data_IF_110502634801
#
_entry.id   IF_110502634801
#
_cell.length_a   1.000
_cell.length_b   1.000
_cell.length_c   1.000
_cell.angle_alpha   90.00
_cell.angle_beta   90.00
_cell.angle_gamma   90.00
#
_symmetry.space_group_name_H-M   'P 1'
#
loop_
_entity.id
_entity.type
_entity.pdbx_description
1 polymer ?
#
# COMPACT_ATOMS: atom_id res chain seq x y z
N UNK A 1 -32.76 -3.29 -12.76
CA UNK A 1 -32.38 -5.07 -12.57
C UNK A 1 -32.96 -6.28 -12.88
N UNK A 2 -33.95 -6.53 -12.08
CA UNK A 2 -34.85 -7.37 -11.93
C UNK A 2 -35.78 -7.17 -13.70
N UNK A 3 -36.43 -6.21 -13.93
CA UNK A 3 -37.03 -5.61 -15.13
C UNK A 3 -36.09 -6.08 -16.14
N UNK A 4 -34.84 -5.45 -16.09
CA UNK A 4 -34.00 -5.90 -17.40
C UNK A 4 -33.69 -7.45 -17.33
N UNK A 5 -33.34 -8.30 -16.21
CA UNK A 5 -33.61 -9.46 -16.12
C UNK A 5 -34.79 -10.14 -16.95
N UNK A 6 -36.15 -9.76 -16.15
CA UNK A 6 -36.45 -10.31 -16.99
C UNK A 6 -37.22 -10.33 -18.44
N UNK A 7 -36.97 -8.95 -18.80
CA UNK A 7 -36.44 -8.71 -20.55
C UNK A 7 -36.01 -9.58 -21.57
N UNK A 8 -34.92 -10.20 -20.49
CA UNK A 8 -33.76 -11.16 -21.35
C UNK A 8 -34.64 -12.75 -20.77
N UNK A 9 -35.24 -12.81 -19.97
CA UNK A 9 -35.71 -14.33 -19.41
C UNK A 9 -36.75 -14.81 -19.73
N UNK A 10 -38.01 -13.67 -19.90
CA UNK A 10 -39.35 -13.62 -20.02
C UNK A 10 -39.60 -13.61 -18.95
N UNK A 11 -40.95 -13.72 -18.57
CA UNK A 11 -41.90 -13.68 -17.20
C UNK A 11 -41.65 -14.66 -16.00
N UNK A 12 -41.39 -15.86 -16.41
CA UNK A 12 -41.76 -17.07 -16.01
C UNK A 12 -39.99 -17.77 -15.48
N UNK A 13 -39.08 -16.77 -15.63
CA UNK A 13 -38.03 -16.81 -14.65
C UNK A 13 -37.86 -16.50 -13.22
N UNK A 14 -37.79 -17.67 -12.06
CA UNK A 14 -37.57 -16.60 -10.88
C UNK A 14 -35.71 -16.32 -10.93
N UNK A 15 -35.85 -14.97 -10.33
CA UNK A 15 -34.63 -14.59 -10.50
C UNK A 15 -34.15 -14.12 -8.82
N UNK A 16 -33.35 -14.96 -8.43
CA UNK A 16 -32.75 -15.01 -7.22
C UNK A 16 -31.60 -14.32 -7.13
N UNK A 17 -31.17 -13.03 -6.72
CA UNK A 17 -30.12 -11.99 -6.32
C UNK A 17 -29.47 -12.23 -5.18
N UNK A 18 -28.96 -13.12 -5.28
CA UNK A 18 -27.90 -13.65 -3.56
C UNK A 18 -27.28 -12.86 -3.18
N UNK A 19 -28.17 -11.88 -1.71
CA UNK A 19 -27.65 -10.80 -0.94
C UNK A 19 -26.25 -9.92 -1.74
N UNK A 20 -26.74 -8.99 -2.04
CA UNK A 20 -26.15 -7.89 -2.41
C UNK A 20 -27.53 -6.39 -2.34
N UNK A 21 -27.21 -5.51 -1.52
CA UNK A 21 -28.10 -4.62 -0.78
C UNK A 21 -28.46 -3.49 -1.94
N UNK A 22 -29.51 -3.85 -2.38
CA UNK A 22 -30.01 -3.15 -3.89
C UNK A 22 -29.80 -0.85 -4.04
N UNK A 23 -29.10 -1.03 -2.97
CA UNK A 23 -29.20 0.66 -2.91
C UNK A 23 -27.71 1.10 -4.24
N UNK A 24 -26.93 0.10 -4.71
CA UNK A 24 -25.74 0.20 -5.08
C UNK A 24 -25.61 0.43 -6.37
N UNK A 25 -26.25 0.08 -7.02
CA UNK A 25 -26.63 -0.85 -8.65
C UNK A 25 -26.64 0.50 -9.38
N UNK A 26 -25.86 1.23 -10.12
CA UNK A 26 -26.11 2.10 -11.49
C UNK A 26 -25.34 1.59 -12.61
N UNK A 27 -25.15 0.31 -12.42
CA UNK A 27 -24.86 0.06 -13.75
C UNK A 27 -25.85 -0.47 -14.65
N UNK A 28 -25.43 -0.54 -16.07
CA UNK A 28 -26.68 -1.00 -17.11
C UNK A 28 -25.29 -1.74 -17.52
N UNK A 29 -26.25 -3.23 -17.40
CA UNK A 29 -25.53 -4.27 -18.29
C UNK A 29 -26.16 -4.40 -19.49
N UNK A 30 -25.10 -4.56 -20.72
CA UNK A 30 -25.34 -4.81 -22.36
C UNK A 30 -26.14 -6.09 -21.93
N UNK A 31 -27.03 -6.76 -22.40
CA UNK A 31 -27.55 -7.56 -22.51
C UNK A 31 -26.92 -8.92 -23.08
N UNK A 32 -25.99 -8.24 -24.11
CA UNK A 32 -25.01 -9.14 -25.35
C UNK A 32 -23.71 -9.68 -24.24
N UNK A 33 -23.50 -9.29 -22.89
CA UNK A 33 -22.33 -9.86 -21.89
C UNK A 33 -23.08 -10.35 -21.21
N UNK A 34 -23.87 -11.33 -21.40
CA UNK A 34 -24.82 -12.25 -20.76
C UNK A 34 -23.96 -13.49 -20.92
N UNK A 35 -23.20 -14.28 -20.82
CA UNK A 35 -22.55 -15.64 -21.17
C UNK A 35 -23.71 -16.83 -21.15
N UNK A 36 -24.35 -17.29 -22.33
CA UNK A 36 -25.58 -18.32 -21.61
C UNK A 36 -24.89 -19.81 -21.60
N UNK A 37 -23.65 -19.87 -21.78
CA UNK A 37 -22.90 -20.82 -21.20
C UNK A 37 -23.33 -21.11 -19.95
N UNK A 38 -23.35 -20.89 -19.21
CA UNK A 38 -23.29 -20.78 -17.71
C UNK A 38 -24.97 -21.41 -17.09
N UNK A 39 -25.70 -21.89 -17.82
CA UNK A 39 -27.02 -22.04 -17.50
C UNK A 39 -27.07 -23.08 -16.07
N UNK A 40 -26.63 -23.25 -14.78
CA UNK A 40 -27.02 -24.28 -14.33
C UNK A 40 -28.60 -24.40 -14.28
N UNK A 41 -28.81 -25.81 -14.57
CA UNK A 41 -30.45 -26.14 -14.10
C UNK A 41 -30.61 -27.02 -12.90
N UNK A 42 -31.18 -26.25 -12.16
CA UNK A 42 -31.76 -26.96 -10.94
C UNK A 42 -33.09 -26.99 -11.26
N UNK A 43 -34.08 -28.03 -10.30
CA UNK A 43 -35.36 -28.24 -10.94
C UNK A 43 -36.51 -27.39 -10.53
N UNK A 44 -36.59 -26.22 -10.45
CA UNK A 44 -36.81 -24.94 -10.33
C UNK A 44 -36.33 -23.34 -10.50
N UNK A 45 -36.25 -23.18 -11.50
CA UNK A 45 -35.45 -21.95 -12.08
C UNK A 45 -34.29 -22.03 -13.01
N UNK A 46 -33.94 -20.71 -13.52
CA UNK A 46 -32.62 -20.44 -14.74
C UNK A 46 -31.75 -20.14 -13.80
N UNK A 47 -30.60 -20.07 -13.47
CA UNK A 47 -29.54 -19.76 -12.08
C UNK A 47 -28.74 -18.71 -13.66
N UNK A 48 -28.66 -17.54 -13.62
CA UNK A 48 -27.92 -17.09 -14.74
C UNK A 48 -26.29 -16.42 -13.98
N UNK A 49 -25.41 -17.06 -14.29
CA UNK A 49 -24.23 -16.19 -13.91
C UNK A 49 -23.25 -15.48 -14.84
N UNK A 50 -23.37 -14.22 -14.66
CA UNK A 50 -22.56 -12.90 -15.09
C UNK A 50 -21.44 -13.41 -15.17
N UNK A 51 -20.48 -13.96 -16.19
CA UNK A 51 -19.11 -14.06 -16.39
C UNK A 51 -18.54 -12.65 -16.23
N UNK A 52 -17.80 -11.84 -15.60
CA UNK A 52 -17.22 -10.48 -15.84
C UNK A 52 -17.63 -9.35 -14.64
N UNK A 53 -18.43 -9.88 -13.98
CA UNK A 53 -19.01 -8.83 -12.99
C UNK A 53 -18.22 -9.11 -11.97
N UNK A 54 -16.39 -8.86 -12.00
CA UNK A 54 -15.98 -8.48 -10.69
C UNK A 54 -16.84 -7.59 -9.98
N UNK A 55 -17.26 -8.01 -8.85
CA UNK A 55 -17.82 -7.33 -7.62
C UNK A 55 -17.06 -6.00 -7.42
N UNK A 56 -17.56 -4.90 -7.66
CA UNK A 56 -17.03 -3.79 -7.39
C UNK A 56 -16.61 -3.94 -5.55
N UNK A 57 -15.68 -4.55 -5.37
CA UNK A 57 -15.45 -4.86 -3.82
C UNK A 57 -15.02 -3.93 -3.13
N UNK A 58 -14.56 -2.22 -3.78
CA UNK A 58 -14.30 -0.84 -3.06
C UNK A 58 -16.13 -0.16 -3.01
N UNK A 59 -16.93 -1.07 -3.12
CA UNK A 59 -17.69 -0.24 -2.61
C UNK A 59 -18.65 -0.51 -1.09
N UNK A 60 -17.97 -1.39 -0.54
CA UNK A 60 -18.31 -2.17 0.40
C UNK A 60 -18.24 -1.00 1.49
N UNK A 61 -18.95 -0.88 2.03
CA UNK A 61 -19.02 0.51 3.17
C UNK A 61 -17.97 -0.51 4.48
N UNK A 62 -16.91 0.10 5.31
CA UNK A 62 -16.59 -0.19 5.64
C UNK A 62 -14.91 -0.98 5.48
N UNK A 63 -14.96 -0.95 4.57
CA UNK A 63 -13.57 -1.87 3.90
C UNK A 63 -12.09 -0.97 3.71
N UNK A 64 -11.10 -1.56 4.37
CA UNK A 64 -9.83 -0.65 3.86
C UNK A 64 -8.81 -1.29 2.93
N UNK A 65 -7.88 -0.49 2.24
CA UNK A 65 -7.24 -0.58 1.36
C UNK A 65 -5.64 -0.42 1.29
N UNK A 66 -5.17 -1.58 1.23
CA UNK A 66 -3.31 -1.54 1.21
C UNK A 66 -3.57 -1.44 -0.32
N UNK A 67 -2.73 -0.72 -1.19
CA UNK A 67 -2.29 -0.34 -2.08
C UNK A 67 -0.73 -0.28 -2.11
N UNK A 68 -0.26 -1.77 -2.74
CA UNK A 68 1.39 -2.22 -2.60
C UNK A 68 1.91 -2.90 -4.21
N UNK A 69 3.19 -3.21 -3.60
CA UNK A 69 4.32 -3.60 -4.98
C UNK A 69 5.51 -2.67 -5.02
N UNK A 70 6.32 -2.94 -5.63
CA UNK A 70 7.93 -2.69 -5.61
C UNK A 70 7.82 -0.89 -5.98
N UNK A 71 8.47 0.23 -6.26
CA UNK A 71 8.79 1.09 -6.57
C UNK A 71 8.63 1.33 -7.97
N UNK A 72 8.01 1.92 -8.93
CA UNK A 72 7.90 2.02 -9.82
C UNK A 72 6.39 1.32 -10.94
N UNK A 73 5.93 0.65 -9.73
CA UNK A 73 4.84 -0.27 -10.16
C UNK A 73 3.82 0.77 -10.24
N UNK A 74 3.63 1.95 -10.04
CA UNK A 74 2.17 2.81 -10.23
C UNK A 74 1.32 2.79 -8.76
N UNK A 75 1.39 2.65 -7.90
CA UNK A 75 0.67 2.68 -6.51
C UNK A 75 -0.16 4.10 -6.61
N UNK A 76 0.77 5.68 -6.52
CA UNK A 76 0.52 6.50 -6.25
C UNK A 76 -0.82 6.85 -7.41
N UNK A 77 -0.54 6.40 -8.86
CA UNK A 77 -1.91 6.41 -10.10
C UNK A 77 -2.86 6.13 -9.56
N UNK A 78 -2.77 4.30 -9.10
CA UNK A 78 -4.12 3.85 -8.47
C UNK A 78 -4.37 4.35 -7.43
N UNK A 79 -3.70 4.53 -6.45
CA UNK A 79 -4.32 5.80 -5.22
C UNK A 79 -4.62 6.96 -5.53
N UNK A 80 -4.57 7.37 -6.78
CA UNK A 80 -5.22 8.87 -7.04
C UNK A 80 -6.55 8.16 -7.98
N UNK A 81 -6.61 7.39 -8.86
CA UNK A 81 -7.81 6.63 -9.22
C UNK A 81 -8.97 6.46 -8.00
N UNK A 82 -8.19 5.67 -7.42
CA UNK A 82 -9.68 5.67 -6.38
C UNK A 82 -10.34 6.81 -5.32
N UNK A 83 -9.10 7.42 -4.98
CA UNK A 83 -9.49 8.82 -4.44
C UNK A 83 -10.70 9.13 -5.21
N UNK A 84 -10.49 9.84 -6.63
CA UNK A 84 -11.13 9.98 -7.16
C UNK A 84 -12.80 9.67 -7.58
N UNK A 85 -12.56 8.10 -7.52
CA UNK A 85 -13.68 7.11 -7.51
C UNK A 85 -14.23 6.71 -6.16
N UNK A 86 -13.82 7.20 -5.33
CA UNK A 86 -14.36 7.39 -3.70
C UNK A 86 -14.01 8.30 -3.37
N UNK A 87 -14.53 9.52 -3.02
CA UNK A 87 -14.18 10.78 -2.61
C UNK A 87 -13.95 10.48 -1.24
N UNK A 88 -15.00 9.48 -0.40
CA UNK A 88 -15.65 9.76 0.95
C UNK A 88 -14.53 8.51 1.84
N UNK A 89 -13.61 8.05 0.70
CA UNK A 89 -12.62 7.48 1.60
C UNK A 89 -11.07 8.15 1.76
N UNK A 90 -10.52 7.86 2.98
CA UNK A 90 -9.38 8.88 3.88
C UNK A 90 -7.93 7.99 3.17
N UNK A 91 -7.77 8.77 2.60
CA UNK A 91 -5.72 8.63 2.00
C UNK A 91 -4.85 8.51 2.99
N UNK A 92 -4.06 7.74 2.93
CA UNK A 92 -2.43 7.85 3.64
C UNK A 92 -1.64 7.56 2.42
N UNK A 93 -0.63 8.46 2.39
CA UNK A 93 0.71 8.35 1.83
C UNK A 93 1.72 8.54 2.51
N UNK A 94 3.13 7.91 1.47
CA UNK A 94 4.21 8.16 2.45
C UNK A 94 4.43 9.21 3.02
N UNK A 95 4.68 9.40 4.35
CA UNK A 95 4.85 10.78 4.99
C UNK A 95 3.89 11.14 5.84
N UNK A 96 2.63 10.82 5.69
CA UNK A 96 1.43 10.99 6.34
C UNK A 96 1.65 10.72 7.79
N UNK A 97 0.64 10.99 8.73
CA UNK A 97 0.21 10.10 10.08
C UNK A 97 -0.62 9.00 10.05
N UNK A 98 -0.50 8.22 9.39
CA UNK A 98 -0.94 7.21 9.50
C UNK A 98 -1.47 6.13 10.28
N UNK A 99 -2.67 5.20 10.34
CA UNK A 99 -2.87 4.84 11.66
C UNK A 99 -1.50 3.77 11.55
N UNK A 100 -1.42 2.97 10.56
CA UNK A 100 -0.25 1.77 10.62
C UNK A 100 1.11 2.08 10.36
N UNK A 101 1.09 3.10 9.68
CA UNK A 101 2.68 3.33 9.34
C UNK A 101 3.08 4.47 9.39
N UNK A 102 4.72 4.36 9.27
CA UNK A 102 5.29 5.59 9.37
C UNK A 102 6.44 5.79 9.04
N UNK A 103 7.09 5.76 7.77
CA UNK A 103 7.62 6.07 6.87
C UNK A 103 8.03 7.17 6.23
N UNK A 104 8.76 8.01 6.97
CA UNK A 104 9.28 9.32 6.37
C UNK A 104 8.37 10.11 7.65
N UNK A 105 8.51 9.92 8.50
CA UNK A 105 8.19 10.44 10.07
C UNK A 105 9.42 10.16 11.31
N UNK A 106 9.23 11.60 12.16
CA UNK A 106 9.97 10.95 12.92
C UNK A 106 9.07 10.63 14.08
N UNK A 107 9.65 9.71 14.46
CA UNK A 107 8.98 8.88 16.22
C UNK A 107 9.80 9.31 17.65
N UNK A 108 9.45 10.42 18.12
CA UNK A 108 10.04 10.67 19.36
C UNK A 108 9.39 10.92 20.87
N UNK A 109 10.27 10.88 21.74
CA UNK A 109 9.77 11.04 23.37
C UNK A 109 9.21 12.70 23.48
N UNK A 110 8.47 12.98 23.82
CA UNK A 110 7.61 14.34 24.61
C UNK A 110 9.12 15.02 25.10
N UNK A 111 10.17 14.98 25.58
CA UNK A 111 11.56 15.33 25.35
C UNK A 111 12.07 15.57 24.78
N UNK A 112 12.47 14.85 23.83
CA UNK A 112 13.41 14.83 22.45
C UNK A 112 12.67 16.13 21.31
N UNK A 113 11.18 15.73 21.46
CA UNK A 113 10.42 16.95 20.65
C UNK A 113 10.29 17.97 21.52
N UNK A 114 10.54 18.41 22.25
CA UNK A 114 11.08 19.88 22.94
C UNK A 114 11.88 20.66 22.67
N UNK A 115 13.34 19.72 22.55
CA UNK A 115 14.53 19.75 22.04
C UNK A 115 14.64 20.24 20.53
N UNK A 116 13.74 19.48 19.62
CA UNK A 116 13.83 19.54 18.50
C UNK A 116 12.98 20.75 18.12
N UNK A 117 11.76 21.31 18.97
CA UNK A 117 11.17 22.93 18.74
C UNK A 117 11.75 23.66 18.94
N UNK A 118 12.89 23.77 20.26
CA UNK A 118 13.94 24.61 20.53
C UNK A 118 15.36 24.54 19.90
N UNK A 119 16.08 23.43 18.96
CA UNK A 119 16.49 23.59 17.91
C UNK A 119 16.32 24.62 16.60
N UNK A 120 14.71 23.96 16.22
CA UNK A 120 14.23 25.04 15.20
C UNK A 120 13.32 25.49 15.75
N UNK A 121 13.45 26.44 16.35
CA UNK A 121 12.31 27.62 16.94
C UNK A 121 11.73 28.63 16.12
N UNK A 122 12.40 28.87 14.90
CA UNK A 122 12.29 29.88 14.07
C UNK A 122 11.39 28.98 13.03
N UNK A 123 11.16 27.46 12.69
CA UNK A 123 9.73 26.70 11.84
C UNK A 123 8.68 26.40 12.89
N UNK A 124 9.06 26.65 14.89
CA UNK A 124 8.45 25.93 15.60
C UNK A 124 6.60 25.46 14.82
N UNK A 125 6.50 26.65 14.61
CA UNK A 125 4.88 26.96 13.67
C UNK A 125 4.63 25.88 12.88
N UNK A 126 5.28 25.43 12.27
CA UNK A 126 5.46 24.26 11.08
C UNK A 126 5.48 22.85 11.21
N UNK A 127 5.97 22.97 12.35
CA UNK A 127 6.75 21.45 12.81
C UNK A 127 5.82 20.64 13.49
N UNK A 128 5.23 21.96 14.50
CA UNK A 128 3.59 21.92 15.81
C UNK A 128 2.97 21.70 14.73
N UNK A 129 2.03 22.00 13.47
CA UNK A 129 1.32 21.52 12.69
C UNK A 129 1.34 19.78 12.26
N UNK A 130 2.99 19.49 11.96
CA UNK A 130 2.87 18.02 11.25
C UNK A 130 3.10 17.47 12.63
N UNK A 131 2.76 18.12 13.64
CA UNK A 131 3.01 16.91 14.83
C UNK A 131 1.61 16.45 15.20
N UNK A 132 2.01 14.86 15.65
CA UNK A 132 1.02 14.16 16.19
C UNK A 132 1.24 13.55 17.45
N UNK A 133 -0.01 13.28 18.22
CA UNK A 133 0.31 12.89 20.19
C UNK A 133 -0.01 11.59 19.94
N UNK A 134 1.43 10.84 20.14
CA UNK A 134 0.95 9.10 20.13
C UNK A 134 1.67 8.53 21.40
N UNK A 135 0.59 8.80 22.57
CA UNK A 135 0.75 8.20 23.78
C UNK A 135 2.30 9.05 24.61
N UNK A 136 3.28 8.82 25.02
CA UNK A 136 4.28 9.12 25.58
C UNK A 136 4.96 9.67 24.35
N UNK A 137 4.82 9.41 23.25
CA UNK A 137 5.52 9.92 21.95
C UNK A 137 5.00 11.09 20.93
N UNK A 138 5.78 11.89 20.19
CA UNK A 138 5.68 12.49 19.25
C UNK A 138 5.37 11.76 17.67
N UNK A 139 4.93 12.26 16.87
CA UNK A 139 5.08 11.81 15.21
C UNK A 139 5.43 12.69 14.70
N UNK A 140 6.35 13.34 14.00
CA UNK A 140 6.24 14.69 13.26
C UNK A 140 6.99 14.33 11.53
N UNK A 141 5.61 14.40 11.10
CA UNK A 141 5.52 14.08 9.43
C UNK A 141 6.76 15.22 9.09
N UNK A 142 8.51 14.93 8.52
CA UNK A 142 8.98 16.09 8.72
C UNK A 142 9.18 16.24 6.96
N UNK A 143 9.02 15.34 6.86
CA UNK A 143 8.99 15.83 4.74
C UNK A 143 7.96 16.50 4.78
N UNK A 144 7.00 16.91 5.04
CA UNK A 144 5.59 17.33 5.21
C UNK A 144 5.75 19.28 5.60
N UNK A 145 7.11 18.76 6.53
CA UNK A 145 7.67 20.54 6.71
C UNK A 145 8.35 20.94 5.90
N UNK A 146 8.00 22.57 4.81
CA UNK A 146 8.03 22.86 3.66
C UNK A 146 9.54 23.72 4.23
N UNK A 147 10.77 24.08 4.10
CA UNK A 147 11.54 24.70 5.03
C UNK A 147 12.62 24.37 3.64
N UNK A 148 13.70 25.82 3.48
CA UNK A 148 15.09 25.91 3.01
C UNK A 148 15.99 25.66 4.47
N UNK A 149 15.55 25.08 5.38
CA UNK A 149 16.61 25.35 6.66
C UNK A 149 17.14 24.37 6.49
N UNK A 150 18.68 24.62 6.33
CA UNK A 150 19.99 23.48 6.25
C UNK A 150 19.90 22.82 7.28
N UNK A 151 19.83 20.98 7.07
CA UNK A 151 19.91 19.99 7.73
C UNK A 151 18.70 19.51 8.60
N UNK A 152 17.51 20.08 8.86
CA UNK A 152 15.88 19.95 9.35
C UNK A 152 15.64 18.56 8.52
N UNK A 153 15.75 18.26 7.70
CA UNK A 153 15.01 16.73 7.34
C UNK A 153 15.77 15.69 7.29
N UNK A 154 17.49 16.12 7.22
CA UNK A 154 18.61 14.85 7.84
C UNK A 154 18.43 14.90 8.71
N UNK A 155 18.63 15.60 9.73
CA UNK A 155 18.23 15.68 11.56
C UNK A 155 17.40 14.82 11.41
N UNK A 156 15.78 15.09 11.09
CA UNK A 156 14.94 14.31 11.68
C UNK A 156 14.83 12.99 11.49
N UNK A 157 15.33 12.92 9.98
CA UNK A 157 15.24 11.34 9.48
C UNK A 157 15.84 10.42 10.45
N UNK A 158 17.16 10.66 11.71
CA UNK A 158 17.40 9.96 12.39
C UNK A 158 16.89 9.39 13.58
N UNK A 159 15.62 9.72 13.80
CA UNK A 159 14.34 9.55 14.44
C UNK A 159 13.27 8.63 13.94
N UNK A 160 13.27 8.34 12.42
CA UNK A 160 12.70 7.03 11.96
C UNK A 160 12.51 5.64 12.31
N UNK A 161 11.68 5.01 12.88
CA UNK A 161 11.83 3.72 13.25
C UNK A 161 12.31 2.84 11.98
N UNK A 162 12.74 3.11 11.03
CA UNK A 162 12.64 2.13 9.68
C UNK A 162 14.80 2.62 9.83
N UNK A 163 14.62 1.87 8.32
CA UNK A 163 16.54 1.63 8.29
C UNK A 163 17.14 0.89 9.41
N UNK A 164 16.97 -0.10 9.86
CA UNK A 164 17.57 -0.55 11.45
C UNK A 164 18.11 1.27 12.38
N UNK A 165 17.38 2.04 12.70
CA UNK A 165 17.59 2.79 13.80
C UNK A 165 17.05 2.33 14.49
N UNK A 166 16.30 1.39 14.88
CA UNK A 166 15.91 1.04 15.77
C UNK A 166 16.19 -0.71 16.32
N UNK A 167 16.07 -1.50 17.30
CA UNK A 167 16.56 -2.56 17.47
C UNK A 167 15.15 -3.00 17.32
N UNK A 168 15.43 -4.51 16.82
CA UNK A 168 14.28 -5.45 16.02
C UNK A 168 12.85 -5.63 16.72
N UNK A 169 13.22 -5.42 18.16
CA UNK A 169 12.31 -5.82 18.94
C UNK A 169 11.51 -4.40 18.93
N UNK A 170 11.99 -3.27 19.51
CA UNK A 170 11.19 -2.15 19.40
C UNK A 170 10.96 -1.51 17.92
N UNK A 171 11.37 -1.93 16.78
CA UNK A 171 10.58 -1.79 15.61
C UNK A 171 9.06 -2.75 15.39
N UNK A 172 9.58 -4.15 15.76
CA UNK A 172 8.62 -4.89 15.66
C UNK A 172 7.40 -4.32 16.75
N UNK A 173 7.68 -4.69 18.02
CA UNK A 173 6.58 -3.70 18.24
C UNK A 173 6.13 -2.71 18.38
N UNK A 174 6.57 -1.63 17.57
CA UNK A 174 5.78 -0.34 17.26
C UNK A 174 4.79 -0.41 15.95
N UNK A 175 5.60 -1.20 15.30
CA UNK A 175 4.55 -2.02 14.00
C UNK A 175 3.32 -2.72 14.51
N UNK A 176 3.84 -4.01 15.11
CA UNK A 176 2.39 -4.45 15.45
C UNK A 176 1.67 -3.88 16.77
N UNK A 177 1.78 -2.81 17.60
CA UNK A 177 1.29 -2.46 18.20
C UNK A 177 0.50 -1.08 17.63
N UNK A 178 0.63 -0.77 16.48
CA UNK A 178 -0.11 0.25 15.41
C UNK A 178 -0.66 -0.81 14.62
N UNK A 179 -0.65 -1.54 13.83
CA UNK A 179 -1.57 -2.21 13.27
C UNK A 179 -2.49 -3.05 13.95
N UNK A 180 -2.73 -3.39 15.36
CA UNK A 180 -3.17 -3.50 16.65
C UNK A 180 -4.58 -3.12 16.70
N UNK A 181 -3.97 -1.85 17.39
CA UNK A 181 -4.54 -0.67 17.68
C UNK A 181 -5.27 0.12 16.47
N UNK A 182 -4.69 -0.23 15.11
CA UNK A 182 -5.93 0.29 14.07
C UNK A 182 -6.98 0.29 14.37
N UNK A 183 -8.40 1.49 14.05
CA UNK A 183 -9.24 1.43 14.13
C UNK A 183 -9.95 2.31 12.77
N UNK A 184 -11.14 1.93 12.65
CA UNK A 184 -11.61 2.92 11.24
C UNK A 184 -11.61 2.14 10.14
N UNK A 185 -12.54 2.68 8.92
CA UNK A 185 -13.08 1.98 7.78
C UNK A 185 -12.83 3.25 6.91
N UNK A 186 -13.03 2.88 5.36
CA UNK A 186 -12.84 3.46 4.23
C UNK A 186 -11.46 4.50 4.19
N UNK A 187 -10.64 3.60 4.25
CA UNK A 187 -9.28 3.99 4.17
C UNK A 187 -8.16 3.63 2.63
N UNK A 188 -7.60 4.20 2.35
CA UNK A 188 -6.44 3.90 1.34
C UNK A 188 -5.50 4.39 1.89
N UNK A 189 -4.62 2.90 1.84
CA UNK A 189 -3.03 2.91 2.24
C UNK A 189 -2.31 2.71 1.24
N UNK A 190 -1.39 3.82 0.91
CA UNK A 190 -0.14 3.69 -0.07
C UNK A 190 1.35 3.16 0.79
N UNK A 191 1.84 2.08 0.56
CA UNK A 191 3.00 1.60 0.68
C UNK A 191 3.08 1.18 2.10
N UNK A 192 2.21 0.83 2.67
CA UNK A 192 2.05 0.64 4.61
C UNK A 192 2.23 -0.78 4.89
N UNK A 193 1.93 -1.55 3.92
CA UNK A 193 1.62 -2.87 4.28
C UNK A 193 3.12 -3.75 3.86
N UNK A 194 3.76 -3.54 2.92
CA UNK A 194 5.16 -4.69 2.74
C UNK A 194 6.22 -3.35 1.97
N UNK A 195 5.75 -2.19 1.51
CA UNK A 195 7.22 -1.71 0.71
C UNK A 195 8.00 -1.34 2.18
N UNK A 196 8.02 -0.79 3.11
CA UNK A 196 8.60 0.02 4.31
C UNK A 196 9.24 -1.28 5.15
N UNK A 197 8.04 -2.21 5.30
CA UNK A 197 8.69 -2.78 6.28
C UNK A 197 9.50 -3.89 5.64
N UNK A 198 9.08 -4.79 5.04
CA UNK A 198 10.27 -5.60 4.04
C UNK A 198 11.42 -4.92 3.62
N UNK A 199 11.75 -3.78 2.94
CA UNK A 199 12.95 -3.63 2.65
C UNK A 199 13.70 -2.98 4.01
N UNK A 200 13.62 -2.47 5.07
CA UNK A 200 14.16 -2.53 6.61
C UNK A 200 14.49 -3.62 6.60
N UNK A 201 13.73 -4.76 6.89
CA UNK A 201 14.60 -6.05 7.13
C UNK A 201 15.26 -6.71 6.05
N UNK A 202 14.76 -6.72 5.09
CA UNK A 202 15.88 -7.29 3.52
C UNK A 202 17.50 -6.22 4.11
N UNK A 203 17.24 -5.03 3.58
CA UNK A 203 18.12 -4.04 3.80
C UNK A 203 19.19 -3.27 4.62
N UNK A 204 18.35 -3.39 5.90
CA UNK A 204 18.97 -3.14 7.25
C UNK A 204 19.42 -4.13 8.27
N UNK A 205 18.22 -5.21 8.09
CA UNK A 205 18.75 -5.85 9.27
C UNK A 205 19.44 -7.24 8.84
N UNK A 206 19.18 -7.22 7.23
CA UNK A 206 19.48 -8.30 7.00
C UNK A 206 18.82 -9.70 7.27
N UNK A 207 17.39 -9.61 7.37
CA UNK A 207 16.74 -10.65 7.28
C UNK A 207 16.88 -11.98 6.24
N UNK A 208 16.18 -13.44 6.86
CA UNK A 208 16.31 -13.96 5.63
C UNK A 208 14.84 -14.38 5.24
N UNK A 209 14.42 -14.75 4.41
CA UNK A 209 13.10 -14.81 3.46
C UNK A 209 11.88 -15.10 4.93
N UNK A 210 12.75 -16.14 5.48
CA UNK A 210 11.86 -17.11 6.20
C UNK A 210 11.56 -16.14 7.70
N UNK A 211 12.72 -15.55 8.12
CA UNK A 211 12.69 -14.71 9.17
C UNK A 211 11.68 -13.57 8.86
N UNK A 212 11.11 -13.07 7.62
CA UNK A 212 10.46 -11.98 7.14
C UNK A 212 9.06 -12.38 7.15
N UNK A 213 8.84 -13.90 6.50
CA UNK A 213 7.55 -14.96 7.06
C UNK A 213 7.23 -14.90 8.00
N UNK A 214 8.08 -15.47 8.84
CA UNK A 214 7.67 -15.19 10.85
C UNK A 214 7.08 -14.36 11.03
N UNK A 215 7.45 -12.76 10.78
CA UNK A 215 7.23 -11.74 11.16
C UNK A 215 6.05 -11.38 10.81
N UNK A 216 5.37 -11.41 9.44
CA UNK A 216 4.53 -11.37 8.27
C UNK A 216 3.34 -12.76 9.11
N UNK A 217 3.55 -13.44 9.60
CA UNK A 217 2.25 -14.67 9.95
C UNK A 217 2.18 -14.25 11.26
N UNK A 218 2.82 -13.50 12.19
CA UNK A 218 2.34 -12.45 13.59
C UNK A 218 1.94 -11.40 13.07
N UNK A 219 2.25 -10.90 11.60
CA UNK A 219 1.12 -9.68 11.60
C UNK A 219 0.25 -10.05 11.02
N UNK A 220 -0.15 -11.12 10.08
CA UNK A 220 -1.47 -11.62 10.02
C UNK A 220 -2.33 -12.08 10.85
N UNK A 221 -1.95 -12.97 11.79
CA UNK A 221 -2.95 -13.03 13.44
C UNK A 221 -3.25 -11.84 13.86
N UNK A 222 -2.71 -10.54 13.80
CA UNK A 222 -3.19 -9.48 14.46
C UNK A 222 -3.98 -8.65 13.06
N UNK A 223 -3.34 -9.02 12.18
CA UNK A 223 -4.50 -8.18 11.19
C UNK A 223 -6.31 -9.36 10.71
N UNK A 224 -5.83 -10.37 11.71
CA UNK A 224 -7.22 -11.90 11.15
C UNK A 224 -8.44 -11.17 11.60
N UNK A 225 -8.96 -10.35 12.39
CA UNK A 225 -10.36 -9.82 12.36
C UNK A 225 -10.44 -8.29 11.86
N UNK A 226 -9.59 -7.87 10.96
CA UNK A 226 -9.61 -6.48 10.30
C UNK A 226 -10.14 -6.58 9.15
N UNK A 227 -11.05 -5.93 8.22
CA UNK A 227 -11.57 -5.48 7.08
C UNK A 227 -10.64 -5.13 5.94
N UNK A 228 -9.98 -5.81 5.46
CA UNK A 228 -9.35 -4.81 4.34
C UNK A 228 -8.83 -5.85 2.79
N UNK A 229 -8.78 -5.10 1.79
CA UNK A 229 -7.87 -5.95 0.59
C UNK A 229 -6.66 -4.95 0.14
N UNK A 230 -5.96 -6.06 -0.74
CA UNK A 230 -4.61 -5.83 -0.86
C UNK A 230 -4.89 -5.67 -2.64
N UNK A 231 -4.65 -4.62 -2.86
CA UNK A 231 -4.21 -4.23 -4.33
C UNK A 231 -2.88 -4.72 -4.73
N UNK A 232 -1.98 -5.63 -5.31
CA UNK A 232 -0.50 -5.86 -5.48
C UNK A 232 -0.38 -5.18 -6.77
N UNK A 233 0.84 -4.62 -6.95
CA UNK A 233 0.53 -4.12 -8.65
C UNK A 233 2.24 -4.69 -8.22
N UNK A 234 2.73 -6.03 -9.60
CA UNK A 234 3.23 -6.49 -10.07
C UNK A 234 3.98 -5.54 -11.78
N UNK A 235 4.97 -5.64 -11.79
CA UNK A 235 5.98 -5.26 -12.78
C UNK A 235 6.52 -6.43 -13.22
N UNK A 236 6.33 -7.13 -14.46
CA UNK A 236 7.14 -8.26 -15.33
C UNK A 236 8.66 -7.61 -16.15
N UNK A 237 8.77 -6.46 -15.93
CA UNK A 237 10.11 -5.75 -16.16
C UNK A 237 10.71 -4.54 -15.73
N UNK A 238 11.33 -4.61 -14.12
CA UNK A 238 11.76 -3.94 -13.01
C UNK A 238 12.68 -2.85 -14.06
N UNK A 239 13.92 -3.41 -14.69
CA UNK A 239 14.67 -1.86 -15.12
C UNK A 239 13.30 -1.17 -16.17
N UNK A 240 12.59 -1.31 -16.85
CA UNK A 240 11.61 -0.55 -17.44
C UNK A 240 10.83 0.33 -17.01
N UNK A 241 10.33 -0.37 -15.27
CA UNK A 241 9.39 0.59 -14.61
C UNK A 241 10.43 1.26 -13.52
N UNK A 242 11.51 0.87 -13.31
CA UNK A 242 12.74 1.89 -12.63
C UNK A 242 12.58 3.15 -13.87
N UNK A 243 12.96 2.62 -14.99
CA UNK A 243 13.65 3.49 -15.96
C UNK A 243 12.56 4.77 -16.47
N UNK A 244 11.24 4.25 -16.01
CA UNK A 244 10.00 5.06 -16.10
C UNK A 244 10.00 5.81 -15.16
N UNK A 245 10.52 5.57 -13.75
CA UNK A 245 10.34 6.42 -12.79
C UNK A 245 11.65 7.51 -12.92
N UNK A 246 12.80 7.07 -13.08
CA UNK A 246 13.76 7.64 -13.26
C UNK A 246 13.72 9.31 -14.34
N UNK A 247 12.69 9.01 -15.62
CA UNK A 247 12.27 9.97 -16.69
C UNK A 247 11.09 11.33 -15.47
N UNK A 248 10.35 10.60 -15.05
CA UNK A 248 9.32 11.10 -14.29
C UNK A 248 9.87 12.04 -13.27
N UNK A 249 10.94 11.67 -12.67
CA UNK A 249 11.35 12.74 -11.07
C UNK A 249 12.56 13.01 -11.35
N UNK A 250 13.00 13.02 -12.88
CA UNK A 250 14.16 14.25 -13.20
C UNK A 250 13.37 15.83 -12.96
N UNK A 251 14.62 16.41 -13.17
CA UNK A 251 14.58 17.63 -12.59
C UNK A 251 13.84 18.28 -14.55
N UNK A 252 13.82 19.70 -14.51
CA UNK A 252 13.69 20.58 -15.28
C UNK A 252 14.15 20.20 -16.66
N UNK A 253 15.59 20.21 -16.48
CA UNK A 253 16.79 20.26 -17.22
C UNK A 253 17.19 18.23 -17.67
N UNK A 254 16.68 17.82 -17.04
CA UNK A 254 16.48 16.29 -17.39
C UNK A 254 17.60 15.58 -16.02
N UNK A 255 18.11 15.99 -15.18
CA UNK A 255 19.18 15.91 -14.36
C UNK A 255 18.47 14.56 -13.65
N UNK A 256 18.71 13.38 -13.44
CA UNK A 256 18.29 12.66 -11.97
C UNK A 256 18.32 12.83 -10.72
N UNK A 257 17.01 13.16 -10.13
CA UNK A 257 16.92 13.11 -8.97
C UNK A 257 17.22 12.49 -7.94
N UNK A 258 16.10 11.59 -8.10
CA UNK A 258 15.65 10.16 -7.34
C UNK A 258 17.00 9.12 -7.29
N UNK A 259 16.97 8.67 -9.03
CA UNK A 259 17.71 7.60 -8.94
C UNK A 259 19.32 7.09 -8.45
N UNK A 260 20.04 8.21 -8.11
CA UNK A 260 21.22 8.74 -7.75
C UNK A 260 21.05 8.32 -5.98
N UNK A 261 19.95 8.74 -5.04
CA UNK A 261 19.76 8.60 -3.79
C UNK A 261 19.06 7.06 -4.05
N UNK A 262 18.59 7.16 -4.81
CA UNK A 262 17.63 4.99 -4.39
C UNK A 262 19.17 4.37 -4.34
N UNK A 263 20.13 5.00 -5.29
CA UNK A 263 21.06 3.76 -5.43
C UNK A 263 22.02 3.90 -4.30
N UNK A 264 22.85 5.10 -4.03
CA UNK A 264 23.23 5.44 -2.89
C UNK A 264 22.46 4.75 -1.47
N UNK A 265 21.34 4.87 -1.31
CA UNK A 265 20.45 4.07 -0.33
C UNK A 265 20.86 2.40 -0.36
N UNK A 266 20.73 2.07 -1.17
CA UNK A 266 21.01 0.37 -1.69
C UNK A 266 22.73 -0.03 -1.43
N UNK A 267 23.57 1.03 -2.03
CA UNK A 267 24.84 0.29 -1.86
C UNK A 267 25.57 1.28 -0.57
N UNK A 268 24.82 1.56 0.21
CA UNK A 268 25.21 2.05 1.61
C UNK A 268 24.35 0.78 2.63
N UNK A 269 23.81 0.01 2.20
CA UNK A 269 22.92 -0.98 3.05
C UNK A 269 24.04 -1.62 3.41
N UNK A 270 23.17 -2.31 4.58
CA UNK A 270 24.23 -3.78 5.63
C UNK A 270 24.58 -5.01 4.85
N UNK A 271 23.34 -4.84 4.01
CA UNK A 271 22.84 -5.95 2.78
C UNK A 271 24.04 -5.68 1.73
N UNK A 272 23.94 -4.86 0.85
CA UNK A 272 25.15 -4.33 0.04
C UNK A 272 26.42 -4.86 0.26
N UNK A 273 26.72 -3.82 1.96
CA UNK A 273 27.74 -4.33 2.63
C UNK A 273 28.54 -5.35 2.70
N UNK A 274 27.26 -6.28 3.27
CA UNK A 274 27.95 -7.41 4.03
C UNK A 274 28.17 -8.65 2.83
N UNK A 275 27.66 -8.27 1.82
CA UNK A 275 27.07 -9.29 1.01
C UNK A 275 28.58 -8.65 -0.57
N UNK A 276 29.06 -7.37 -0.74
CA UNK A 276 29.88 -6.37 -1.02
C UNK A 276 29.61 -6.47 -2.75
N UNK A 277 27.90 -6.51 -2.73
CA UNK A 277 27.32 -6.14 -3.76
C UNK A 277 27.30 -4.47 -4.12
N UNK A 278 26.93 -3.94 -5.45
CA UNK A 278 26.60 -3.03 -5.13
C UNK A 278 26.23 -2.63 -7.05
N UNK A 279 25.88 -1.50 -6.90
CA UNK A 279 25.29 -0.64 -8.36
C UNK A 279 23.97 -1.48 -8.88
N UNK A 280 23.46 -0.97 -10.42
CA UNK A 280 21.72 -0.94 -10.62
C UNK A 280 21.45 -2.48 -10.79
N UNK A 281 22.25 -2.99 -11.50
CA UNK A 281 21.93 -4.44 -11.88
C UNK A 281 21.66 -5.65 -10.60
N UNK A 282 22.59 -5.32 -9.49
CA UNK A 282 22.10 -5.22 -8.13
C UNK A 282 20.97 -5.09 -7.64
N UNK A 283 20.61 -3.92 -7.78
CA UNK A 283 19.32 -3.06 -7.31
C UNK A 283 18.12 -3.95 -7.80
N UNK A 284 18.16 -4.13 -9.22
CA UNK A 284 17.24 -4.50 -9.88
C UNK A 284 16.99 -6.29 -9.42
N UNK A 285 18.00 -6.54 -8.81
CA UNK A 285 17.96 -7.90 -8.67
C UNK A 285 16.87 -8.21 -7.10
N UNK A 286 17.38 -7.17 -6.11
CA UNK A 286 16.86 -7.04 -4.80
C UNK A 286 15.32 -6.66 -5.41
N UNK A 287 15.18 -5.85 -5.88
CA UNK A 287 13.62 -5.47 -6.31
C UNK A 287 12.84 -6.34 -6.68
N UNK A 288 13.83 -7.64 -7.42
CA UNK A 288 12.75 -8.95 -8.01
C UNK A 288 12.75 -9.65 -7.06
N UNK A 289 13.66 -9.73 -6.23
CA UNK A 289 13.57 -10.73 -5.03
C UNK A 289 12.68 -10.35 -3.84
N UNK A 290 11.92 -8.65 -3.72
CA UNK A 290 11.39 -8.65 -3.05
C UNK A 290 10.10 -8.55 -3.35
N UNK A 291 9.41 -8.19 -4.96
CA UNK A 291 8.31 -8.38 -5.22
C UNK A 291 8.21 -9.98 -5.47
N UNK A 292 8.91 -10.65 -5.72
CA UNK A 292 8.62 -12.08 -5.28
C UNK A 292 8.34 -12.79 -3.85
N UNK A 293 9.16 -12.35 -2.84
CA UNK A 293 8.38 -12.51 -1.50
C UNK A 293 7.66 -11.68 -1.13
N UNK A 294 7.20 -10.62 -1.48
CA UNK A 294 5.96 -10.08 -1.09
C UNK A 294 4.44 -10.40 -1.53
N UNK A 295 5.01 -11.29 -3.10
CA UNK A 295 3.99 -12.03 -3.69
C UNK A 295 3.46 -13.60 -2.78
N UNK A 296 4.86 -13.97 -2.22
CA UNK A 296 4.84 -15.40 -1.44
C UNK A 296 3.92 -15.00 0.32
N UNK A 297 4.24 -13.67 0.05
CA UNK A 297 3.54 -13.21 1.81
C UNK A 297 1.97 -13.12 1.80
N UNK A 298 1.82 -12.87 0.11
CA UNK A 298 0.31 -12.66 -0.19
C UNK A 298 -0.59 -13.87 -0.77
N UNK A 299 0.46 -14.82 -0.96
CA UNK A 299 -0.54 -15.95 -1.45
C UNK A 299 -0.54 -16.93 -0.21
N UNK A 300 0.86 -16.88 1.03
CA UNK A 300 0.33 -17.45 1.87
C UNK A 300 -0.64 -17.33 3.05
N UNK A 301 -0.39 -16.16 3.28
CA UNK A 301 -0.70 -15.63 4.25
C UNK A 301 -2.12 -14.71 4.40
N UNK A 302 -2.32 -14.12 2.67
CA UNK A 302 -3.56 -13.77 2.50
C UNK A 302 -4.41 -14.16 1.56
N UNK A 303 -4.55 -15.03 1.15
CA UNK A 303 -5.27 -15.74 -0.11
C UNK A 303 -6.65 -15.23 -0.64
N UNK A 304 -6.91 -14.55 0.68
CA UNK A 304 -8.63 -14.13 0.46
C UNK A 304 -8.56 -12.68 -0.06
N UNK A 305 -7.47 -12.22 0.71
CA UNK A 305 -7.80 -10.42 0.48
C UNK A 305 -6.73 -9.70 -0.67
N UNK A 306 -6.14 -10.60 -1.50
CA UNK A 306 -5.32 -10.13 -2.75
C UNK A 306 -5.84 -10.18 -3.70
N UNK A 307 -5.50 -9.08 -4.20
CA UNK A 307 -6.02 -9.13 -6.07
C UNK A 307 -4.23 -8.13 -6.48
N UNK A 308 -3.95 -9.48 -7.11
CA UNK A 308 -2.72 -8.54 -8.18
C UNK A 308 -3.07 -8.42 -9.43
N UNK A 309 -2.35 -6.88 -9.66
CA UNK A 309 -2.58 -6.95 -10.85
C UNK A 309 -1.72 -6.26 -11.85
N UNK A 310 -1.66 -6.36 -12.85
CA UNK A 310 -0.36 -5.90 -14.01
C UNK A 310 -0.04 -4.69 -13.63
N UNK A 311 1.15 -3.82 -13.30
CA UNK A 311 1.53 -2.55 -13.49
C UNK A 311 1.12 -1.52 -14.90
N UNK A 312 0.19 -0.76 -14.95
CA UNK A 312 -0.32 -0.12 -15.98
C UNK A 312 -0.88 -0.46 -16.87
N UNK A 313 -1.36 -1.81 -16.77
CA UNK A 313 -2.08 -2.65 -17.63
C UNK A 313 -3.29 -3.06 -17.31
N UNK A 314 -4.13 -2.75 -15.85
CA UNK A 314 -5.27 -3.30 -15.44
C UNK A 314 -5.82 -1.90 -16.10
N UNK A 315 -7.42 -2.98 -16.17
CA UNK A 315 -8.52 -1.95 -16.42
C UNK A 315 -9.23 -1.43 -15.08
N UNK A 316 -10.20 -0.63 -15.31
CA UNK A 316 -10.75 0.38 -14.57
C UNK A 316 -12.37 -0.91 -14.19
N UNK A 317 -12.08 -2.23 -14.96
CA UNK A 317 -13.29 -2.82 -14.32
C UNK A 317 -12.43 -4.14 -13.16
N UNK A 318 -11.04 -3.93 -12.94
CA UNK A 318 -10.50 -4.63 -12.00
C UNK A 318 -10.43 -3.89 -10.65
N UNK A 319 -10.50 -2.85 -10.63
CA UNK A 319 -10.62 -1.77 -9.42
C UNK A 319 -11.93 -2.15 -8.80
#
# INVERSE_FOLDING_TARGET
MIEMARSVCGSDCEITIDTVDAHYWNYKVDPKELDQSDRGVENKGKIWKIKGIVFDRMGDKGMNYFIEGIQGSGKSTLVAKLSKRYPSCTVFREGDYSPVELAWCAYVTKGRYAEILDQYHSIRDLIEENSYAEGDHRVICYTKVITDLPGFHKDLEQYEIYNGRLSFDEFRRIVFHRYENWIGDDMVFECSLFQNIVEDMMLYRNASDSEILDFYRELARILRNKEFRIFYLTTENIASSIDAIRKERSDENGNEMWFPLMMAYFDESPYAKSRGVSGEEELYKHFSHRQDLELRICRELFPDKVTVLGSKTYSDNEL
#
